data_IF_409282210523
#
_entry.id   IF_409282210523
#
_cell.length_a   1.000
_cell.length_b   1.000
_cell.length_c   1.000
_cell.angle_alpha   90.00
_cell.angle_beta   90.00
_cell.angle_gamma   90.00
#
_symmetry.space_group_name_H-M   'P 1'
#
loop_
_entity.id
_entity.type
_entity.pdbx_description
1 polymer ?
#
# COMPACT_ATOMS: atom_id res chain seq x y z
N UNK A 1 -13.46 -10.26 -6.28
CA UNK A 1 -12.17 -9.93 -6.13
C UNK A 1 -12.35 -9.50 -4.86
N UNK A 2 -12.15 -10.42 -3.89
CA UNK A 2 -11.43 -10.16 -2.84
C UNK A 2 -10.37 -9.26 -2.13
N UNK A 3 -10.25 -7.53 -2.10
CA UNK A 3 -9.25 -6.90 -1.50
C UNK A 3 -8.98 -7.24 -0.01
N UNK A 4 -8.17 -8.19 0.48
CA UNK A 4 -7.75 -8.61 1.64
C UNK A 4 -7.23 -7.11 2.36
N UNK A 5 -8.19 -6.69 2.93
CA UNK A 5 -7.92 -5.65 4.06
C UNK A 5 -7.22 -5.82 5.32
N UNK A 6 -6.06 -5.95 5.23
CA UNK A 6 -5.24 -6.40 6.19
C UNK A 6 -6.19 -5.50 7.93
N UNK A 7 -6.48 -6.13 8.61
CA UNK A 7 -6.97 -4.81 9.82
C UNK A 7 -6.62 -4.89 10.55
N UNK A 8 -6.09 -3.45 10.52
CA UNK A 8 -4.49 -2.63 11.31
C UNK A 8 -5.23 -2.08 12.09
N UNK A 9 -5.61 -2.26 13.42
CA UNK A 9 -6.00 -1.61 14.52
C UNK A 9 -6.05 0.65 14.44
N UNK A 10 -4.71 0.56 13.38
CA UNK A 10 -4.11 1.80 13.63
C UNK A 10 -5.09 2.84 12.64
N UNK A 11 -5.65 3.90 13.54
CA UNK A 11 -6.57 4.61 12.16
C UNK A 11 -5.37 5.29 11.05
N UNK A 12 -4.19 5.67 11.30
CA UNK A 12 -2.95 6.57 10.12
C UNK A 12 -2.86 5.78 9.44
N UNK A 13 -3.12 5.42 7.86
CA UNK A 13 -1.92 5.14 6.71
C UNK A 13 -1.55 6.01 5.95
N UNK A 14 -0.84 5.50 5.09
CA UNK A 14 -0.14 6.05 4.30
C UNK A 14 0.08 5.21 2.85
N UNK A 15 0.05 5.99 1.74
CA UNK A 15 0.69 5.81 0.70
C UNK A 15 2.39 5.48 0.45
N UNK A 16 2.78 3.94 0.22
CA UNK A 16 4.15 4.13 0.55
C UNK A 16 4.18 3.07 -1.43
N UNK A 17 5.31 4.48 -1.85
CA UNK A 17 5.74 3.87 -3.41
C UNK A 17 6.90 2.69 -3.17
N UNK A 18 6.80 1.59 -3.94
CA UNK A 18 7.61 0.61 -3.63
C UNK A 18 8.91 0.22 -4.58
N UNK A 19 7.92 0.94 -6.28
CA UNK A 19 8.58 1.26 -7.15
C UNK A 19 8.24 2.00 -8.23
N UNK A 20 9.64 3.03 -9.14
CA UNK A 20 8.68 4.28 -10.01
C UNK A 20 9.71 3.50 -10.98
N UNK A 21 9.00 3.39 -12.31
CA UNK A 21 10.28 2.88 -13.37
C UNK A 21 9.34 2.84 -14.75
N UNK A 22 9.95 3.80 -15.07
CA UNK A 22 9.55 4.84 -16.72
C UNK A 22 8.01 5.23 -16.33
N UNK A 23 7.79 5.92 -15.72
CA UNK A 23 6.58 6.92 -15.67
C UNK A 23 5.41 5.25 -14.81
N UNK A 24 5.60 4.25 -14.93
CA UNK A 24 5.02 3.57 -14.07
C UNK A 24 5.06 3.93 -12.58
N UNK A 25 4.22 3.46 -11.50
CA UNK A 25 4.82 3.90 -10.27
C UNK A 25 3.72 2.60 -9.67
N UNK A 26 4.36 2.04 -8.53
CA UNK A 26 3.94 0.52 -7.79
C UNK A 26 3.80 1.27 -6.30
N UNK A 27 2.61 1.32 -5.91
CA UNK A 27 2.05 1.92 -4.75
C UNK A 27 1.34 0.82 -3.53
N UNK A 28 1.39 1.26 -2.24
CA UNK A 28 1.07 0.46 -1.50
C UNK A 28 0.58 0.62 -0.17
N UNK A 29 -0.58 0.59 0.31
CA UNK A 29 -1.02 0.93 1.71
C UNK A 29 -0.55 0.61 2.48
N UNK A 30 0.28 1.43 3.37
CA UNK A 30 0.93 0.79 4.93
C UNK A 30 0.12 2.01 5.88
N UNK A 31 0.47 0.89 7.24
CA UNK A 31 -0.02 1.47 8.49
C UNK A 31 1.08 2.21 8.78
N UNK A 32 1.15 3.89 9.40
CA UNK A 32 2.18 4.66 9.73
C UNK A 32 2.76 4.07 11.29
N UNK A 33 1.99 3.00 11.79
CA UNK A 33 2.63 3.09 13.55
C UNK A 33 3.29 1.21 12.98
N UNK A 34 2.51 0.38 12.02
CA UNK A 34 3.64 -0.95 12.06
C UNK A 34 4.31 -0.75 10.88
N UNK A 35 4.06 -0.35 10.21
CA UNK A 35 4.84 -0.34 8.90
C UNK A 35 4.49 -1.46 7.74
N UNK A 36 3.13 -2.07 8.71
CA UNK A 36 2.81 -3.25 7.43
C UNK A 36 2.16 -2.40 6.38
N UNK A 37 2.11 -3.39 5.16
CA UNK A 37 1.20 -3.58 3.82
C UNK A 37 0.06 -3.96 4.50
N UNK A 38 -0.90 -3.09 3.93
CA UNK A 38 -2.41 -3.34 4.53
C UNK A 38 -3.47 -3.90 3.12
N UNK A 39 -2.73 -3.35 2.00
CA UNK A 39 -3.45 -3.53 0.69
C UNK A 39 -2.04 -4.21 -0.13
N UNK A 40 -2.74 -5.30 -1.17
CA UNK A 40 -2.13 -5.71 -1.79
C UNK A 40 -1.10 -4.53 -2.91
N UNK A 41 0.09 -4.83 -3.13
CA UNK A 41 0.76 -3.72 -4.24
C UNK A 41 -0.40 -3.05 -5.99
N UNK A 42 -0.08 -1.86 -5.89
CA UNK A 42 -0.58 -1.45 -7.10
C UNK A 42 0.43 -1.05 -8.01
N UNK A 43 0.33 -1.61 -9.18
CA UNK A 43 1.12 -0.50 -9.84
C UNK A 43 0.08 0.27 -11.19
N UNK A 44 0.30 1.70 -11.12
CA UNK A 44 -0.54 1.95 -11.73
C UNK A 44 0.84 2.96 -13.07
N UNK A 45 0.01 2.77 -14.32
CA UNK A 45 0.58 3.23 -15.74
C UNK A 45 -0.10 3.88 -16.50
#
# INVERSE_FOLDING_TARGET
>A
MDIQQINCSHREKKIKVLDAVCGCETTVIVCCDCEKELTEPKTEC
#
